data_IF_040042132736
#
_entry.id   IF_040042132736
#
_cell.length_a   1.000
_cell.length_b   1.000
_cell.length_c   1.000
_cell.angle_alpha   90.00
_cell.angle_beta   90.00
_cell.angle_gamma   90.00
#
_symmetry.space_group_name_H-M   'P 1'
#
loop_
_entity.id
_entity.type
_entity.pdbx_description
1 polymer ?
#
# COMPACT_ATOMS: atom_id res chain seq x y z
N UNK A 1 26.05 -2.03 56.64
CA UNK A 1 26.33 -2.91 54.91
C UNK A 1 25.18 -1.98 54.10
N UNK A 2 25.92 -1.47 53.42
CA UNK A 2 24.75 -0.22 52.93
C UNK A 2 24.41 -0.40 51.04
N UNK A 3 22.57 -0.73 51.00
CA UNK A 3 22.17 -1.56 49.82
C UNK A 3 21.67 -0.75 49.35
N UNK A 4 22.44 -0.65 48.21
CA UNK A 4 21.98 0.62 47.12
C UNK A 4 20.51 -0.04 45.92
N UNK A 5 19.49 0.28 46.26
CA UNK A 5 18.87 0.27 45.38
C UNK A 5 18.64 0.87 44.19
N UNK A 6 19.30 0.42 43.29
CA UNK A 6 18.79 1.50 42.13
C UNK A 6 17.57 0.76 41.19
N UNK A 7 17.18 1.67 41.07
CA UNK A 7 15.90 1.81 40.19
C UNK A 7 15.79 1.69 39.33
N UNK A 8 15.11 0.29 38.28
CA UNK A 8 15.30 0.68 37.12
C UNK A 8 14.13 0.84 36.65
N UNK A 9 13.92 2.43 35.72
CA UNK A 9 13.49 2.31 35.54
C UNK A 9 12.91 1.50 33.87
N UNK A 10 11.89 0.68 33.80
CA UNK A 10 10.72 0.54 33.15
C UNK A 10 10.41 1.83 32.62
N UNK A 11 10.68 2.38 32.17
CA UNK A 11 9.84 3.04 30.69
C UNK A 11 9.21 2.37 29.64
N UNK A 12 8.08 2.04 30.29
CA UNK A 12 7.45 1.49 28.96
C UNK A 12 7.14 1.74 27.58
N UNK A 13 7.63 2.25 26.77
CA UNK A 13 7.45 3.09 25.43
C UNK A 13 5.49 2.52 25.33
N UNK A 14 5.29 2.71 25.58
CA UNK A 14 3.72 2.64 24.80
C UNK A 14 3.81 3.52 23.13
N UNK A 15 4.18 2.94 22.71
CA UNK A 15 4.33 3.52 21.16
C UNK A 15 2.75 3.36 20.78
N UNK A 16 1.98 4.38 20.04
CA UNK A 16 0.88 4.28 19.29
C UNK A 16 0.29 2.84 18.24
N UNK A 17 0.00 2.17 18.82
CA UNK A 17 -0.20 0.87 17.92
C UNK A 17 -1.41 1.69 17.24
N UNK A 18 -0.89 1.92 15.77
CA UNK A 18 -1.47 2.47 14.38
C UNK A 18 -2.59 0.99 14.22
N UNK A 19 -4.09 1.12 15.01
CA UNK A 19 -5.11 0.48 14.56
C UNK A 19 -5.31 0.90 13.10
N UNK A 20 -4.67 -0.07 11.89
CA UNK A 20 -5.78 0.61 11.03
C UNK A 20 -6.65 -0.55 10.83
N UNK A 21 -7.84 0.23 10.56
CA UNK A 21 -9.09 -0.08 10.54
C UNK A 21 -9.34 -1.35 9.26
N UNK A 22 -9.96 -2.21 9.74
CA UNK A 22 -10.75 -3.53 8.99
C UNK A 22 -11.56 -2.73 7.78
N UNK A 23 -11.44 -3.65 6.92
CA UNK A 23 -12.48 -3.07 5.58
C UNK A 23 -13.55 -3.28 5.82
N UNK A 24 -14.18 -2.31 5.71
CA UNK A 24 -15.81 -2.10 5.93
C UNK A 24 -16.48 -2.79 4.86
N UNK A 25 -16.20 -2.66 3.57
CA UNK A 25 -16.91 -3.50 2.51
C UNK A 25 -17.50 -4.85 2.62
N UNK A 26 -18.32 -5.45 1.39
CA UNK A 26 -18.33 -6.54 1.45
C UNK A 26 -17.31 -7.27 0.84
N UNK A 27 -17.05 -8.04 1.04
CA UNK A 27 -15.58 -8.95 0.06
C UNK A 27 -16.05 -9.90 -1.29
N UNK A 28 -17.26 -10.42 -0.86
CA UNK A 28 -17.66 -11.75 -2.01
C UNK A 28 -18.50 -9.94 -2.95
N UNK A 29 -19.54 -9.02 -2.68
CA UNK A 29 -19.32 -8.19 -3.33
C UNK A 29 -18.45 -7.60 -4.21
N UNK A 30 -17.29 -7.37 -3.59
CA UNK A 30 -16.10 -6.93 -4.34
C UNK A 30 -14.88 -7.91 -5.01
N UNK A 31 -15.56 -8.92 -4.91
CA UNK A 31 -14.72 -9.75 -5.89
C UNK A 31 -15.57 -9.38 -7.39
N UNK A 32 -16.71 -9.10 -7.40
CA UNK A 32 -17.45 -8.69 -8.88
C UNK A 32 -17.03 -7.32 -9.12
N UNK A 33 -16.57 -6.32 -8.49
CA UNK A 33 -16.44 -4.89 -8.98
C UNK A 33 -14.66 -5.05 -9.25
N UNK A 34 -13.83 -6.01 -8.53
CA UNK A 34 -12.08 -6.20 -9.07
C UNK A 34 -12.34 -7.12 -10.91
N UNK A 35 -13.24 -7.47 -11.12
CA UNK A 35 -13.52 -7.71 -12.73
C UNK A 35 -13.39 -6.19 -13.97
N UNK A 36 -13.50 -5.16 -13.11
CA UNK A 36 -13.42 -4.07 -13.65
C UNK A 36 -12.20 -3.44 -13.64
N UNK A 37 -10.90 -4.01 -12.33
CA UNK A 37 -9.44 -4.06 -11.76
C UNK A 37 -8.89 -4.76 -12.90
N UNK A 38 -9.12 -5.90 -13.11
CA UNK A 38 -8.47 -7.14 -13.74
C UNK A 38 -7.96 -6.63 -15.07
N UNK A 39 -8.50 -5.59 -15.89
CA UNK A 39 -7.42 -5.27 -16.93
C UNK A 39 -6.81 -4.98 -16.91
N UNK A 40 -6.28 -3.85 -15.68
CA UNK A 40 -4.66 -3.74 -15.23
C UNK A 40 -4.02 -4.09 -14.53
N UNK A 41 -5.02 -4.45 -13.82
CA UNK A 41 -3.94 -5.31 -12.52
C UNK A 41 -4.12 -6.76 -12.35
N UNK A 42 -3.51 -7.01 -11.17
CA UNK A 42 -3.64 -8.83 -10.56
C UNK A 42 -3.44 -8.64 -9.02
N UNK A 43 -3.78 -9.70 -8.16
CA UNK A 43 -3.55 -10.00 -7.05
C UNK A 43 -2.79 -11.50 -7.27
N UNK A 44 -1.33 -11.49 -6.90
CA UNK A 44 -0.46 -12.26 -6.77
C UNK A 44 0.03 -12.51 -6.20
N UNK A 45 0.31 -13.54 -5.23
CA UNK A 45 0.92 -13.76 -3.55
C UNK A 45 2.75 -13.80 -3.83
N UNK A 46 3.57 -13.71 -2.95
CA UNK A 46 4.61 -13.67 -2.86
C UNK A 46 5.38 -15.11 -3.47
N UNK A 47 4.31 -16.15 -3.50
CA UNK A 47 5.08 -17.46 -4.56
C UNK A 47 4.74 -17.43 -5.89
N UNK A 48 4.10 -16.43 -6.31
CA UNK A 48 3.98 -16.17 -7.91
C UNK A 48 2.22 -16.82 -7.97
N UNK A 49 1.49 -17.41 -6.82
CA UNK A 49 0.29 -17.65 -7.09
C UNK A 49 -0.84 -16.58 -7.40
N UNK A 50 -1.59 -16.28 -9.06
CA UNK A 50 -2.49 -15.51 -8.91
C UNK A 50 -3.81 -15.77 -8.17
N UNK A 51 -4.11 -14.92 -7.22
CA UNK A 51 -5.55 -15.47 -6.33
C UNK A 51 -6.29 -14.45 -7.32
N UNK A 52 -6.35 -13.61 -7.82
CA UNK A 52 -7.02 -12.58 -8.63
C UNK A 52 -6.19 -12.16 -10.15
N UNK A 53 -7.51 -11.76 -10.64
CA UNK A 53 -7.00 -11.17 -12.24
C UNK A 53 -6.55 -12.35 -13.16
N UNK A 54 -5.84 -11.50 -14.38
CA UNK A 54 -5.50 -12.12 -15.40
C UNK A 54 -4.46 -11.84 -15.60
N UNK A 55 -3.90 -11.57 -16.60
CA UNK A 55 -2.70 -11.15 -16.59
C UNK A 55 -2.22 -9.12 -17.28
N UNK A 56 -3.24 -8.72 -16.78
CA UNK A 56 -3.13 -7.65 -16.14
C UNK A 56 -1.60 -6.85 -15.79
N UNK A 57 -1.20 -6.06 -16.60
CA UNK A 57 0.23 -5.56 -16.20
C UNK A 57 0.84 -4.35 -16.35
N UNK A 58 -0.61 -3.48 -16.60
CA UNK A 58 -0.68 -2.07 -16.79
C UNK A 58 -0.41 -1.25 -15.61
N UNK A 59 -1.60 -1.71 -14.29
CA UNK A 59 -1.38 -1.32 -13.07
C UNK A 59 -0.08 -2.14 -12.07
N UNK A 60 -0.03 -1.98 -10.66
CA UNK A 60 0.76 -2.47 -10.04
C UNK A 60 0.07 -3.79 -9.47
N UNK A 61 0.36 -4.83 -9.39
CA UNK A 61 -0.15 -5.56 -8.19
C UNK A 61 -0.68 -5.34 -7.32
N UNK A 62 -1.79 -5.61 -6.33
CA UNK A 62 -2.61 -4.80 -5.62
C UNK A 62 -2.56 -6.04 -4.40
N UNK A 63 -1.75 -7.11 -4.10
CA UNK A 63 -1.86 -8.37 -3.16
C UNK A 63 -0.59 -7.39 -2.16
N UNK A 64 -1.41 -7.12 -1.25
CA UNK A 64 -0.69 -6.64 0.42
C UNK A 64 -0.71 -5.05 0.05
N UNK A 65 -2.04 -4.71 -0.83
CA UNK A 65 -2.11 -3.03 -0.81
C UNK A 65 -2.41 -2.11 0.41
N UNK A 66 -3.32 -3.17 1.46
CA UNK A 66 -3.16 -2.98 3.07
C UNK A 66 -2.41 -2.09 3.80
N UNK A 67 -2.30 -0.66 4.18
CA UNK A 67 -1.02 -0.84 4.84
C UNK A 67 0.28 -0.02 3.78
N UNK A 68 0.42 -0.52 2.37
CA UNK A 68 1.70 -0.10 1.95
C UNK A 68 1.56 1.05 1.35
N UNK A 69 2.98 1.62 1.42
CA UNK A 69 3.60 2.76 1.01
C UNK A 69 2.81 3.35 -0.66
N UNK A 70 2.18 4.17 -0.67
CA UNK A 70 2.23 4.38 -2.02
C UNK A 70 3.28 4.33 -2.98
N UNK A 71 3.33 3.84 -4.16
CA UNK A 71 4.24 3.87 -5.28
C UNK A 71 5.45 3.03 -4.89
N UNK A 72 5.69 2.08 -4.00
CA UNK A 72 6.11 0.83 -3.39
C UNK A 72 6.35 -0.05 -4.11
N UNK A 73 5.32 -0.67 -4.82
CA UNK A 73 5.33 -2.17 -5.11
C UNK A 73 6.80 -2.33 -5.87
N UNK A 74 7.61 -3.33 -5.34
CA UNK A 74 8.55 -3.74 -6.41
C UNK A 74 8.86 -3.74 -7.99
N UNK A 75 9.53 -3.86 -9.06
CA UNK A 75 9.51 -3.89 -10.52
C UNK A 75 8.27 -3.42 -11.30
N UNK A 76 7.21 -2.18 -10.29
CA UNK A 76 6.24 -1.70 -11.23
C UNK A 76 7.01 -0.40 -11.61
N UNK A 77 6.82 0.52 -12.74
CA UNK A 77 7.23 1.58 -13.07
C UNK A 77 5.80 2.49 -12.82
N UNK A 78 6.00 3.33 -11.81
CA UNK A 78 5.34 4.26 -11.32
C UNK A 78 5.52 5.90 -12.12
N UNK A 79 4.30 6.59 -11.75
CA UNK A 79 5.00 7.86 -12.43
C UNK A 79 4.66 8.82 -11.30
N UNK A 80 5.06 9.97 -11.39
CA UNK A 80 5.86 10.92 -10.55
C UNK A 80 4.98 11.64 -9.28
N UNK A 81 3.70 11.37 -9.37
CA UNK A 81 2.47 11.76 -9.04
C UNK A 81 3.04 10.92 -7.43
N UNK A 82 2.39 9.29 -7.72
CA UNK A 82 2.55 8.64 -7.11
C UNK A 82 3.70 8.31 -6.25
N UNK A 83 4.54 8.45 -6.51
CA UNK A 83 6.24 8.63 -6.07
C UNK A 83 6.26 9.37 -5.23
N UNK A 84 6.06 11.18 -5.68
CA UNK A 84 6.10 12.04 -4.55
C UNK A 84 5.06 11.77 -3.24
N UNK A 85 3.99 11.28 -3.43
CA UNK A 85 3.02 11.11 -2.35
C UNK A 85 3.35 9.83 -2.02
N UNK A 86 4.19 8.69 -2.01
CA UNK A 86 5.25 7.44 -1.66
C UNK A 86 6.02 8.81 -0.74
N UNK A 87 6.94 9.25 -1.08
CA UNK A 87 7.82 9.89 -0.09
C UNK A 87 7.88 10.85 0.79
N UNK A 88 6.80 11.04 1.19
CA UNK A 88 6.02 11.73 2.62
C UNK A 88 5.32 10.68 3.69
N UNK A 89 5.64 9.24 2.94
CA UNK A 89 5.15 8.33 3.85
C UNK A 89 4.41 7.87 3.70
N UNK A 90 3.15 8.29 3.14
CA UNK A 90 1.55 8.19 2.50
C UNK A 90 1.48 6.36 2.55
N UNK A 91 0.90 5.49 3.45
CA UNK A 91 0.57 4.27 3.57
C UNK A 91 -1.16 4.27 3.06
N UNK A 92 -1.61 3.58 1.98
CA UNK A 92 -3.11 3.01 1.88
C UNK A 92 -4.05 2.76 3.17
N UNK A 93 -4.92 3.03 3.19
CA UNK A 93 -6.00 3.05 4.21
C UNK A 93 -7.27 3.18 2.90
N UNK A 94 -8.62 2.65 3.56
CA UNK A 94 -9.88 2.05 3.03
C UNK A 94 -10.14 3.31 2.56
N UNK A 95 -10.42 4.34 3.19
CA UNK A 95 -11.06 5.81 2.94
C UNK A 95 -10.06 6.73 1.94
N UNK A 96 -8.82 7.02 1.87
CA UNK A 96 -7.84 6.95 1.08
C UNK A 96 -7.94 6.48 -0.56
N UNK A 97 -8.11 5.04 -0.30
CA UNK A 97 -8.68 3.95 -1.32
C UNK A 97 -9.41 4.52 -2.24
N UNK A 98 -10.63 4.80 -1.44
CA UNK A 98 -12.20 4.99 -2.05
C UNK A 98 -11.97 6.63 -2.38
N UNK A 99 -11.60 6.85 -1.71
CA UNK A 99 -11.44 8.60 -2.58
C UNK A 99 -9.50 8.56 -3.57
N UNK A 100 -8.82 8.26 -3.83
CA UNK A 100 -8.43 7.33 -5.20
C UNK A 100 -8.85 6.96 -6.10
N UNK A 101 -10.00 5.85 -5.73
CA UNK A 101 -10.61 5.80 -6.95
C UNK A 101 -11.53 6.25 -7.39
N UNK A 102 -12.28 7.45 -6.75
CA UNK A 102 -13.25 8.46 -6.94
C UNK A 102 -12.49 9.53 -8.14
N UNK A 103 -11.54 9.93 -8.18
CA UNK A 103 -10.86 10.73 -9.35
C UNK A 103 -9.20 10.43 -8.46
N UNK A 104 -8.29 9.88 -9.04
CA UNK A 104 -7.05 9.47 -9.20
C UNK A 104 -6.06 11.17 -9.21
N UNK A 105 -6.25 11.58 -10.37
CA UNK A 105 -5.39 12.65 -10.58
C UNK A 105 -6.08 14.04 -9.29
N UNK A 106 -7.21 13.94 -9.21
CA UNK A 106 -7.63 15.36 -7.82
C UNK A 106 -7.09 14.82 -6.98
N UNK A 107 -6.88 13.70 -6.53
CA UNK A 107 -6.61 12.79 -5.15
C UNK A 107 -5.39 13.13 -5.28
N UNK A 108 -3.82 13.25 -5.93
CA UNK A 108 -2.86 13.07 -5.91
C UNK A 108 -2.95 14.32 -5.94
N UNK A 109 -3.15 15.48 -6.63
CA UNK A 109 -2.71 16.96 -6.37
C UNK A 109 -3.18 17.59 -4.82
N UNK A 110 -4.50 17.01 -4.59
CA UNK A 110 -4.94 17.49 -2.87
C UNK A 110 -3.49 16.92 -1.99
N UNK A 111 -3.29 15.43 -2.18
CA UNK A 111 -2.43 14.79 -1.55
C UNK A 111 -1.00 15.16 -1.21
N UNK A 112 -0.64 15.47 -2.67
CA UNK A 112 1.47 16.19 -2.51
C UNK A 112 1.18 17.46 -2.30
N UNK A 113 0.22 18.42 -2.86
CA UNK A 113 -0.22 19.62 -2.94
C UNK A 113 0.17 20.07 -4.28
N UNK A 114 0.82 19.31 -5.25
CA UNK A 114 1.19 19.67 -6.68
C UNK A 114 0.25 19.80 -7.67
N UNK A 115 -0.07 20.77 -7.80
CA UNK A 115 -1.15 20.96 -9.04
C UNK A 115 -0.71 20.44 -10.66
N UNK A 116 0.31 20.20 -10.77
CA UNK A 116 1.17 19.27 -11.94
C UNK A 116 0.38 17.97 -11.94
N UNK A 117 0.39 17.46 -10.17
CA UNK A 117 0.50 15.88 -10.37
C UNK A 117 -0.15 15.21 -11.50
N UNK A 118 -0.19 14.17 -11.53
CA UNK A 118 -0.84 13.31 -12.68
C UNK A 118 -0.79 11.86 -12.29
N UNK A 119 -1.99 11.41 -11.84
CA UNK A 119 -2.45 10.14 -12.10
C UNK A 119 -2.03 9.15 -13.48
N UNK A 120 -1.35 8.10 -13.72
CA UNK A 120 -1.33 7.19 -14.58
C UNK A 120 -2.34 6.41 -14.83
N UNK A 121 -3.83 5.94 -13.83
CA UNK A 121 -4.57 5.39 -13.95
C UNK A 121 -5.61 6.46 -14.14
N UNK A 122 -6.41 6.38 -15.64
CA UNK A 122 -7.25 6.95 -15.85
C UNK A 122 -8.91 6.31 -15.43
N UNK A 123 -8.63 5.24 -15.08
CA UNK A 123 -10.22 4.27 -14.29
C UNK A 123 -10.74 5.41 -13.48
N UNK A 124 -11.95 5.48 -13.14
CA UNK A 124 -12.66 5.98 -12.13
C UNK A 124 -13.85 5.36 -11.70
N UNK A 125 -13.90 4.94 -10.20
CA UNK A 125 -14.75 4.22 -9.54
C UNK A 125 -15.47 5.86 -8.27
N UNK A 126 -16.44 6.52 -9.18
CA UNK A 126 -17.21 7.30 -8.14
C UNK A 126 -18.30 6.67 -6.70
N UNK A 127 -18.40 5.83 -7.25
CA UNK A 127 -19.18 4.57 -6.32
C UNK A 127 -18.83 4.27 -5.13
N UNK A 128 -18.73 5.16 -3.74
CA UNK A 128 -18.11 4.65 -2.65
C UNK A 128 -18.21 3.18 -1.89
N UNK A 129 -19.30 2.53 -1.93
CA UNK A 129 -19.56 1.29 -1.80
C UNK A 129 -19.28 0.32 -2.13
N UNK A 130 -18.97 0.35 -4.35
CA UNK A 130 -18.07 -0.97 -4.89
C UNK A 130 -16.91 -0.73 -4.68
N UNK A 131 -16.39 0.77 -4.46
CA UNK A 131 -14.48 0.92 -3.80
C UNK A 131 -14.55 0.27 -2.46
N UNK A 132 -15.34 0.69 -1.44
CA UNK A 132 -15.14 -0.06 -0.36
C UNK A 132 -15.11 -1.68 -0.54
N UNK A 133 -15.84 -2.15 -0.89
CA UNK A 133 -16.14 -3.62 -1.29
C UNK A 133 -15.13 -4.78 -2.23
N UNK A 134 -14.50 -3.28 -3.11
CA UNK A 134 -13.48 -4.10 -3.66
C UNK A 134 -12.16 -4.01 -3.26
N UNK A 135 -12.01 -2.70 -1.85
CA UNK A 135 -10.84 -2.83 -1.10
C UNK A 135 -10.77 -4.07 -0.43
N UNK A 136 -12.40 -4.61 0.45
CA UNK A 136 -12.58 -5.82 1.25
C UNK A 136 -11.87 -6.86 0.45
N UNK A 137 -12.29 -6.67 -0.82
CA UNK A 137 -12.15 -8.06 -1.45
C UNK A 137 -10.44 -8.42 -1.80
N UNK A 138 -9.85 -6.98 -1.91
CA UNK A 138 -7.95 -7.07 -1.97
C UNK A 138 -7.28 -7.26 -0.73
N UNK A 139 -7.83 -6.86 0.35
CA UNK A 139 -7.63 -7.46 1.84
C UNK A 139 -7.73 -8.38 2.16
N UNK A 140 -9.10 -9.13 1.67
CA UNK A 140 -9.30 -10.48 1.97
C UNK A 140 -8.23 -11.54 1.35
N UNK A 141 -7.51 -11.10 -0.10
CA UNK A 141 -5.86 -11.93 -0.63
C UNK A 141 -5.11 -11.89 0.09
N UNK A 142 -4.79 -10.96 1.32
CA UNK A 142 -3.56 -9.92 1.37
C UNK A 142 -3.35 -10.76 3.11
N UNK A 143 -2.19 -10.68 3.31
CA UNK A 143 -1.61 -10.47 4.97
C UNK A 143 -2.21 -9.24 5.52
N UNK A 144 -2.69 -9.34 6.43
CA UNK A 144 -2.98 -8.59 7.52
C UNK A 144 -2.12 -7.82 7.13
N UNK A 145 -2.00 -6.23 7.22
CA UNK A 145 -0.97 -4.81 7.57
C UNK A 145 0.27 -5.72 8.92
N UNK A 146 1.44 -5.84 8.62
CA UNK A 146 2.25 -5.54 9.49
C UNK A 146 2.68 -4.41 9.83
N UNK A 147 2.44 -3.77 11.15
CA UNK A 147 3.24 -2.54 11.79
C UNK A 147 4.58 -2.25 11.15
N UNK A 148 5.37 -1.13 9.90
CA UNK A 148 5.79 -1.85 9.31
C UNK A 148 7.36 -1.65 10.04
N UNK A 149 8.17 -2.87 9.96
CA UNK A 149 9.48 -3.04 10.61
C UNK A 149 9.99 -2.19 9.53
N UNK A 150 10.79 -0.79 9.91
CA UNK A 150 11.70 0.17 9.09
C UNK A 150 12.95 -0.90 8.35
N UNK A 151 12.95 -1.59 8.43
CA UNK A 151 14.19 -2.26 8.41
C UNK A 151 14.10 -3.53 6.81
N UNK A 152 13.62 -2.63 5.58
CA UNK A 152 14.37 -3.17 4.38
C UNK A 152 14.20 -1.88 3.13
N UNK A 153 15.22 -1.90 3.25
CA UNK A 153 15.65 -0.61 2.50
C UNK A 153 17.28 -0.92 1.87
N UNK A 154 17.85 -0.65 0.99
CA UNK A 154 18.12 -1.84 -0.05
C UNK A 154 19.48 -2.44 0.17
N UNK A 155 19.37 -3.78 -0.34
CA UNK A 155 20.52 -4.41 -0.84
C UNK A 155 21.71 -3.54 -1.66
N UNK A 156 22.43 -3.23 -0.97
CA UNK A 156 23.80 -2.52 -2.03
C UNK A 156 24.32 -3.29 -3.00
N UNK A 157 24.90 -2.90 -3.51
CA UNK A 157 25.24 -3.78 -4.71
C UNK A 157 26.69 -4.13 -4.16
N UNK A 158 27.45 -5.54 -4.23
CA UNK A 158 28.44 -5.87 -4.37
C UNK A 158 28.92 -5.37 -5.85
N UNK A 159 29.78 -4.27 -5.58
CA UNK A 159 30.77 -3.95 -6.44
C UNK A 159 31.72 -4.50 -6.62
N UNK A 160 31.80 -5.68 -7.81
CA UNK A 160 33.20 -6.40 -8.00
C UNK A 160 34.43 -5.16 -7.95
N UNK A 161 35.51 -5.96 -7.57
CA UNK A 161 36.57 -5.25 -7.53
C UNK A 161 37.51 -5.28 -9.47
N UNK A 162 38.05 -4.13 -9.85
CA UNK A 162 38.67 -4.14 -10.84
C UNK A 162 40.07 -4.91 -10.55
N UNK A 163 40.61 -5.90 -11.59
CA UNK A 163 41.98 -6.71 -11.42
C UNK A 163 42.71 -5.70 -12.97
N UNK A 164 44.03 -5.17 -12.00
CA UNK A 164 45.00 -5.00 -12.67
C UNK A 164 45.80 -6.42 -13.90
#
# INVERSE_FOLDING_TARGET
>A
MKLKLTAAALALLAAPAFAQDAPTGDAVAGEKVFNKCQTCHVIANEAGETLAGRAGKTGPNLYGLHGRVAGSYPEFRYGDGILALGASGFTWNEADFVAYLADPGKFLKEKTGDKAARSLMSFRLAKEDEARNVYAFIASLSPAPVAADAAAAPAEGEAAPASE
#
